data_IF_277284882003
#
_entry.id   IF_277284882003
#
_cell.length_a   1.000
_cell.length_b   1.000
_cell.length_c   1.000
_cell.angle_alpha   90.00
_cell.angle_beta   90.00
_cell.angle_gamma   90.00
#
_symmetry.space_group_name_H-M   'P 1'
#
loop_
_entity.id
_entity.type
_entity.pdbx_description
1 polymer ?
#
# COMPACT_ATOMS: atom_id res chain seq x y z
N UNK A 1 -31.91 -70.59 2.83
CA UNK A 1 -32.90 -70.39 2.25
C UNK A 1 -33.19 -68.86 1.71
N UNK A 2 -33.11 -68.84 0.21
CA UNK A 2 -33.92 -68.85 -0.89
C UNK A 2 -34.94 -67.65 -0.80
N UNK A 3 -35.04 -66.36 -1.76
CA UNK A 3 -34.71 -66.31 -2.73
C UNK A 3 -35.49 -65.13 -3.18
N UNK A 4 -35.40 -63.77 -3.81
CA UNK A 4 -35.90 -63.14 -5.04
C UNK A 4 -37.30 -63.21 -5.37
N UNK A 5 -37.80 -62.31 -6.12
CA UNK A 5 -37.49 -61.86 -7.60
C UNK A 5 -37.98 -60.31 -7.82
N UNK A 6 -37.53 -59.20 -8.89
CA UNK A 6 -37.79 -57.98 -9.30
C UNK A 6 -38.95 -58.50 -10.50
N UNK A 7 -39.57 -57.60 -11.41
CA UNK A 7 -38.80 -56.90 -12.49
C UNK A 7 -39.84 -55.27 -12.69
N UNK A 8 -38.82 -54.26 -13.20
CA UNK A 8 -38.49 -54.18 -14.61
C UNK A 8 -39.45 -53.26 -15.61
N UNK A 9 -39.19 -51.98 -16.12
CA UNK A 9 -39.80 -52.20 -17.21
C UNK A 9 -39.60 -50.51 -17.64
N UNK A 10 -39.47 -49.31 -18.59
CA UNK A 10 -38.74 -50.06 -20.62
C UNK A 10 -39.11 -48.21 -21.24
N UNK A 11 -37.71 -48.01 -21.20
CA UNK A 11 -37.85 -47.35 -22.56
C UNK A 11 -38.40 -47.70 -23.93
N UNK A 12 -38.82 -47.09 -25.15
CA UNK A 12 -37.44 -46.46 -25.91
C UNK A 12 -37.76 -44.81 -26.95
N UNK A 13 -37.01 -45.10 -27.77
CA UNK A 13 -36.35 -43.72 -28.50
C UNK A 13 -37.14 -43.65 -29.78
N UNK A 14 -36.78 -42.72 -30.82
CA UNK A 14 -36.83 -42.68 -32.07
C UNK A 14 -38.02 -41.39 -32.78
N UNK A 15 -37.92 -41.09 -33.60
CA UNK A 15 -36.99 -40.98 -34.83
C UNK A 15 -36.92 -39.24 -35.51
N UNK A 16 -36.17 -39.02 -36.27
CA UNK A 16 -36.31 -37.62 -37.25
C UNK A 16 -37.01 -37.59 -38.60
N UNK A 17 -36.90 -36.93 -39.64
CA UNK A 17 -35.89 -36.73 -40.58
C UNK A 17 -35.20 -35.01 -41.19
N UNK A 18 -34.40 -34.94 -41.75
CA UNK A 18 -34.02 -33.70 -42.56
C UNK A 18 -34.89 -33.69 -43.80
N UNK A 19 -34.31 -32.31 -44.38
CA UNK A 19 -34.58 -31.87 -45.68
C UNK A 19 -33.33 -31.45 -46.14
N UNK A 20 -32.71 -31.46 -47.15
CA UNK A 20 -31.75 -30.83 -47.66
C UNK A 20 -31.95 -30.12 -49.09
N UNK A 21 -31.58 -28.95 -49.16
CA UNK A 21 -31.42 -28.28 -50.56
C UNK A 21 -30.33 -27.25 -50.61
N UNK A 22 -29.28 -27.68 -52.20
CA UNK A 22 -28.04 -27.04 -52.08
C UNK A 22 -28.55 -26.14 -53.17
N UNK A 23 -27.91 -24.72 -53.89
CA UNK A 23 -27.34 -24.59 -54.88
C UNK A 23 -26.23 -22.90 -54.45
N UNK A 24 -25.64 -23.14 -55.84
CA UNK A 24 -24.43 -21.67 -55.77
C UNK A 24 -24.55 -21.02 -56.67
N UNK A 25 -24.01 -19.83 -56.81
CA UNK A 25 -23.20 -19.15 -56.85
C UNK A 25 -23.03 -17.65 -57.63
N UNK A 26 -22.50 -16.64 -56.28
CA UNK A 26 -21.76 -15.00 -57.12
C UNK A 26 -22.25 -14.05 -57.82
N UNK A 27 -21.85 -12.99 -58.09
CA UNK A 27 -20.49 -12.59 -57.36
C UNK A 27 -20.72 -10.88 -57.37
N UNK A 28 -19.40 -10.21 -56.10
CA UNK A 28 -18.90 -9.29 -55.73
C UNK A 28 -19.54 -8.13 -56.04
N UNK A 29 -19.51 -7.37 -55.18
CA UNK A 29 -18.63 -5.89 -54.95
C UNK A 29 -18.48 -5.00 -53.40
N UNK A 30 -17.21 -4.83 -53.28
CA UNK A 30 -16.59 -3.31 -52.73
C UNK A 30 -16.52 -3.30 -51.07
N UNK A 31 -15.31 -3.78 -50.57
CA UNK A 31 -14.93 -3.75 -49.03
C UNK A 31 -14.33 -2.11 -49.36
N UNK A 32 -14.81 -1.26 -48.22
CA UNK A 32 -13.46 -0.60 -47.91
C UNK A 32 -13.38 -0.73 -45.94
N UNK A 33 -11.76 -1.26 -45.51
CA UNK A 33 -11.08 -0.94 -44.88
C UNK A 33 -12.04 -0.86 -42.85
N UNK A 34 -11.27 -1.58 -42.44
CA UNK A 34 -11.04 -1.82 -41.05
C UNK A 34 -9.83 -0.43 -41.05
N UNK A 35 -10.01 0.83 -40.04
CA UNK A 35 -9.20 1.65 -39.59
C UNK A 35 -8.65 0.79 -37.92
N UNK A 36 -7.32 0.30 -38.43
CA UNK A 36 -6.37 -0.45 -37.92
C UNK A 36 -6.04 1.21 -36.66
N UNK A 37 -6.95 0.72 -35.54
CA UNK A 37 -6.11 1.91 -34.33
C UNK A 37 -4.84 1.40 -33.60
N UNK A 38 -3.86 1.60 -34.86
CA UNK A 38 -2.53 1.32 -33.93
C UNK A 38 -2.12 2.41 -32.92
N UNK A 39 -2.58 1.69 -31.63
CA UNK A 39 -2.19 1.70 -30.43
C UNK A 39 -0.56 2.00 -30.58
N UNK A 40 0.32 3.28 -30.47
CA UNK A 40 1.39 3.06 -29.89
C UNK A 40 1.55 2.91 -28.57
N UNK A 41 2.00 1.74 -28.33
CA UNK A 41 2.67 1.46 -26.92
C UNK A 41 4.00 1.54 -26.90
N UNK A 42 4.06 2.80 -26.22
CA UNK A 42 5.02 3.45 -26.15
C UNK A 42 5.64 2.63 -24.89
N UNK A 43 7.01 1.71 -25.22
CA UNK A 43 7.33 1.14 -24.52
C UNK A 43 8.19 1.76 -23.19
N UNK A 44 7.57 2.12 -21.97
CA UNK A 44 8.33 3.10 -20.98
C UNK A 44 9.51 2.22 -20.86
N UNK A 45 10.65 3.12 -20.94
CA UNK A 45 12.17 2.77 -20.15
C UNK A 45 12.00 2.40 -18.47
N UNK A 46 11.97 0.96 -18.79
CA UNK A 46 12.00 0.76 -17.23
C UNK A 46 13.58 1.25 -17.13
N UNK A 47 13.40 2.31 -15.80
CA UNK A 47 15.43 2.82 -15.86
C UNK A 47 15.36 1.82 -14.90
N UNK A 48 16.77 1.50 -15.30
CA UNK A 48 18.12 0.42 -14.91
C UNK A 48 18.13 1.40 -13.09
N UNK A 49 17.72 0.62 -11.98
CA UNK A 49 17.51 1.31 -11.10
C UNK A 49 19.06 1.38 -10.25
N UNK A 50 19.65 2.67 -9.92
CA UNK A 50 20.91 3.23 -9.69
C UNK A 50 20.60 4.38 -8.90
N UNK A 51 19.22 5.12 -8.01
CA UNK A 51 19.21 5.38 -7.40
C UNK A 51 19.38 5.15 -5.49
N UNK A 52 20.13 6.12 -4.85
CA UNK A 52 20.62 5.91 -4.07
C UNK A 52 19.31 6.61 -2.68
N UNK A 53 18.95 5.56 -1.70
CA UNK A 53 18.20 5.79 -0.66
C UNK A 53 18.40 6.28 0.48
N UNK A 54 19.26 6.30 0.52
CA UNK A 54 20.20 7.13 1.92
C UNK A 54 19.95 7.93 2.65
N UNK A 55 19.89 8.82 1.68
CA UNK A 55 19.65 10.94 2.34
C UNK A 55 18.05 10.69 2.31
N UNK A 56 17.33 10.28 1.74
CA UNK A 56 15.60 10.32 2.32
C UNK A 56 15.44 9.37 3.55
N UNK A 57 16.29 7.99 3.61
CA UNK A 57 16.06 7.42 4.46
C UNK A 57 16.98 8.16 5.96
N UNK A 58 18.29 8.95 5.45
CA UNK A 58 18.41 9.19 6.58
C UNK A 58 17.59 10.60 7.32
N UNK A 59 17.46 11.00 6.46
CA UNK A 59 16.11 12.67 6.84
C UNK A 59 14.82 12.03 7.57
N UNK A 60 14.15 10.83 7.24
CA UNK A 60 13.00 10.09 7.58
C UNK A 60 13.41 9.13 8.90
N UNK A 61 14.65 8.92 9.35
CA UNK A 61 15.12 8.01 10.47
C UNK A 61 15.16 9.66 11.78
N UNK A 62 16.24 10.08 11.03
CA UNK A 62 16.25 11.47 12.28
C UNK A 62 15.01 12.13 12.24
N UNK A 63 14.16 12.37 11.89
CA UNK A 63 12.13 13.34 11.85
C UNK A 63 12.07 11.88 12.70
N UNK A 64 11.74 10.66 12.79
CA UNK A 64 11.82 10.15 13.58
C UNK A 64 12.25 10.07 14.98
N UNK A 65 13.19 11.04 14.92
CA UNK A 65 14.09 10.82 16.72
C UNK A 65 14.91 10.05 16.48
N UNK A 66 15.85 9.37 15.88
CA UNK A 66 16.24 8.11 15.92
C UNK A 66 17.77 8.67 15.32
N UNK A 67 18.47 7.72 16.08
CA UNK A 67 20.28 7.99 15.61
C UNK A 67 20.44 6.95 14.31
N UNK A 68 21.17 8.36 13.44
CA UNK A 68 21.74 7.38 12.18
C UNK A 68 23.28 7.35 12.56
N UNK A 69 23.44 5.77 12.02
CA UNK A 69 25.12 5.21 11.70
C UNK A 69 25.34 5.66 10.00
N UNK A 70 26.48 5.93 9.88
CA UNK A 70 27.20 5.62 9.03
C UNK A 70 27.97 4.50 8.79
N UNK A 71 28.57 3.46 7.51
CA UNK A 71 27.34 3.96 6.78
C UNK A 71 26.17 3.19 7.07
N UNK A 72 24.86 4.00 6.29
CA UNK A 72 23.30 3.28 6.40
C UNK A 72 23.27 2.18 5.70
N UNK A 73 22.89 0.81 6.09
CA UNK A 73 22.20 -0.26 5.24
C UNK A 73 21.31 -0.63 5.49
N UNK A 74 20.69 -1.25 4.43
CA UNK A 74 19.32 -1.87 4.45
C UNK A 74 19.37 -2.47 5.81
N UNK A 75 20.10 -3.30 6.57
CA UNK A 75 19.82 -3.67 7.84
C UNK A 75 19.80 -3.10 8.71
N UNK A 76 20.89 -1.99 8.60
CA UNK A 76 20.71 -0.80 9.76
C UNK A 76 19.25 -0.07 9.91
N UNK A 77 18.69 0.09 8.70
CA UNK A 77 17.09 0.80 8.92
C UNK A 77 16.17 -0.61 8.90
N UNK A 78 16.38 -1.67 9.31
CA UNK A 78 15.78 -2.63 9.60
C UNK A 78 15.24 -2.64 10.82
N UNK A 79 17.02 -2.96 11.49
CA UNK A 79 17.09 -2.50 12.36
C UNK A 79 16.62 -1.68 13.33
N UNK A 80 16.91 -0.67 13.15
CA UNK A 80 16.00 0.23 13.55
C UNK A 80 14.70 0.76 13.39
N UNK A 81 14.14 0.30 12.50
CA UNK A 81 12.42 1.07 12.42
C UNK A 81 11.63 -0.43 13.02
N UNK A 82 12.22 -2.00 12.81
CA UNK A 82 11.40 -3.01 12.98
C UNK A 82 10.36 -3.15 14.60
N UNK A 83 11.55 -2.84 15.34
CA UNK A 83 10.79 -3.03 16.69
C UNK A 83 10.45 -1.90 17.01
N UNK A 84 10.00 -0.79 16.07
CA UNK A 84 8.87 -0.18 16.48
C UNK A 84 7.77 0.28 15.71
N UNK A 85 7.36 -1.08 15.12
CA UNK A 85 6.15 -1.21 14.44
C UNK A 85 4.89 -1.76 15.65
N UNK A 86 5.76 -1.97 16.54
CA UNK A 86 5.02 -2.59 17.66
C UNK A 86 4.71 -2.01 18.93
N UNK A 87 5.40 -0.51 19.30
CA UNK A 87 5.13 -0.14 19.96
C UNK A 87 4.38 0.77 20.28
N UNK A 88 3.44 0.49 21.26
CA UNK A 88 2.25 0.93 21.58
C UNK A 88 2.34 1.71 23.00
N UNK A 89 0.69 2.30 23.46
CA UNK A 89 0.04 3.23 22.19
C UNK A 89 0.32 4.49 21.09
N UNK A 90 0.73 4.51 19.47
CA UNK A 90 0.59 5.14 18.96
C UNK A 90 -0.45 5.36 17.61
N UNK A 91 -0.26 6.31 16.89
CA UNK A 91 -0.98 6.43 15.95
C UNK A 91 -0.72 5.34 14.68
N UNK A 92 -1.40 4.99 14.11
CA UNK A 92 -1.66 3.75 13.24
C UNK A 92 -1.12 4.08 11.85
N UNK A 93 -1.30 5.41 11.75
CA UNK A 93 -0.59 6.44 10.41
C UNK A 93 0.84 6.26 10.40
N UNK A 94 1.38 6.11 11.36
CA UNK A 94 2.87 6.31 11.78
C UNK A 94 3.17 4.76 12.04
N UNK A 95 2.49 4.28 12.52
CA UNK A 95 2.95 2.59 12.48
C UNK A 95 2.84 2.00 11.06
N UNK A 96 1.92 2.60 10.24
CA UNK A 96 1.93 2.36 8.91
C UNK A 96 2.70 2.75 7.40
N UNK A 97 2.83 3.85 8.03
CA UNK A 97 4.17 4.66 7.56
C UNK A 97 5.65 3.86 8.02
N UNK A 98 5.96 3.43 8.56
CA UNK A 98 6.71 2.67 9.19
C UNK A 98 6.75 1.21 8.43
N UNK A 99 6.26 0.73 8.18
CA UNK A 99 5.64 -0.62 7.93
C UNK A 99 5.99 -0.63 6.35
N UNK A 100 5.40 0.49 5.99
CA UNK A 100 5.71 0.67 4.20
C UNK A 100 7.26 1.32 3.66
N UNK A 101 7.98 1.45 4.41
CA UNK A 101 9.18 2.27 4.63
C UNK A 101 10.04 0.82 4.59
N UNK A 102 9.57 0.00 4.99
CA UNK A 102 10.33 -1.35 5.39
C UNK A 102 10.28 -2.30 4.27
N UNK A 103 9.01 -2.37 3.63
CA UNK A 103 7.93 -2.54 2.34
C UNK A 103 9.51 -2.15 0.82
N UNK A 104 9.63 -1.10 1.24
CA UNK A 104 10.07 -0.07 0.27
C UNK A 104 11.95 -0.42 -0.03
N UNK A 105 12.51 -1.24 1.04
CA UNK A 105 13.82 -1.30 1.05
C UNK A 105 14.59 -2.34 0.43
N UNK A 106 15.21 -1.63 -1.07
CA UNK A 106 16.24 -2.22 -1.55
C UNK A 106 16.92 -3.20 -0.90
N UNK A 107 17.83 -4.13 -1.57
CA UNK A 107 19.03 -4.56 -1.25
C UNK A 107 19.91 -4.83 -2.36
N UNK A 108 20.79 -3.78 -2.14
CA UNK A 108 21.30 -2.51 -1.54
C UNK A 108 20.31 -1.68 -1.39
N UNK A 109 20.97 -0.62 -0.70
CA UNK A 109 20.15 0.80 -0.30
C UNK A 109 20.76 1.42 -1.79
N UNK A 110 21.57 1.37 -2.71
CA UNK A 110 21.78 2.16 -4.01
C UNK A 110 21.07 1.59 -5.64
N UNK A 111 20.44 0.50 -5.40
CA UNK A 111 19.51 -0.06 -5.99
C UNK A 111 18.30 -0.42 -6.55
N UNK A 112 18.14 1.07 -5.82
CA UNK A 112 16.09 1.26 -5.80
C UNK A 112 16.19 1.93 -7.28
N UNK A 113 15.01 2.03 -8.01
CA UNK A 113 14.34 2.12 -8.95
C UNK A 113 13.88 3.83 -8.81
N UNK A 114 13.79 4.55 -9.65
CA UNK A 114 13.01 5.65 -9.24
C UNK A 114 11.73 6.15 -8.68
N UNK A 115 10.95 4.67 -9.09
CA UNK A 115 9.81 4.72 -8.60
C UNK A 115 10.24 4.45 -7.23
N UNK A 116 10.78 3.48 -6.08
CA UNK A 116 11.16 3.77 -5.02
C UNK A 116 11.01 4.68 -4.43
N UNK A 117 12.31 5.34 -5.01
CA UNK A 117 13.06 6.79 -4.46
C UNK A 117 11.85 7.36 -4.27
N UNK A 118 11.11 7.40 -5.47
CA UNK A 118 9.70 8.23 -5.12
C UNK A 118 9.21 8.42 -4.06
N UNK A 119 8.58 7.04 -3.75
CA UNK A 119 7.36 6.62 -2.44
C UNK A 119 8.37 6.86 -0.89
N UNK A 120 9.54 6.44 -0.89
CA UNK A 120 10.75 6.58 0.21
C UNK A 120 10.46 8.31 0.34
N UNK A 121 10.78 9.18 -0.79
CA UNK A 121 10.34 10.61 -0.32
C UNK A 121 8.88 10.65 0.03
N UNK A 122 8.18 10.47 -0.62
CA UNK A 122 6.65 10.69 -0.36
C UNK A 122 6.68 10.41 1.53
N UNK A 123 7.19 9.11 1.98
CA UNK A 123 7.48 8.56 3.23
C UNK A 123 7.88 9.73 4.13
N UNK A 124 9.02 9.91 3.75
CA UNK A 124 9.86 11.12 4.48
C UNK A 124 8.80 11.99 4.89
N UNK A 125 8.78 12.82 3.76
CA UNK A 125 8.03 14.45 3.55
C UNK A 125 6.49 13.94 4.61
N UNK A 126 5.90 12.78 5.14
CA UNK A 126 5.19 12.55 6.04
C UNK A 126 5.58 12.67 7.31
N UNK A 127 6.88 12.51 7.93
CA UNK A 127 7.02 12.36 9.11
C UNK A 127 6.98 14.07 9.76
N UNK A 128 7.39 15.04 8.87
CA UNK A 128 7.23 16.43 9.26
C UNK A 128 5.88 16.54 9.47
N UNK A 129 4.95 16.40 8.46
CA UNK A 129 3.30 16.41 9.03
C UNK A 129 2.68 15.76 10.25
N UNK A 130 3.08 14.73 10.30
CA UNK A 130 2.84 14.05 11.71
C UNK A 130 3.64 14.32 13.23
N UNK A 131 4.36 14.93 12.80
CA UNK A 131 5.26 15.20 14.02
C UNK A 131 4.72 16.83 14.11
N UNK A 132 4.39 17.87 13.48
CA UNK A 132 3.90 19.37 13.53
C UNK A 132 2.72 18.62 14.26
N UNK A 133 1.83 17.69 13.78
CA UNK A 133 0.19 17.51 13.99
C UNK A 133 0.06 16.93 15.31
N UNK A 134 1.48 16.02 16.37
CA UNK A 134 1.93 15.26 17.07
C UNK A 134 2.10 16.81 18.32
N UNK A 135 3.10 17.05 17.95
CA UNK A 135 3.49 18.31 18.67
C UNK A 135 2.45 19.26 19.33
N UNK A 136 1.75 19.95 17.83
CA UNK A 136 0.31 20.34 18.53
C UNK A 136 -0.57 19.93 19.42
N UNK A 137 -1.02 18.87 19.27
CA UNK A 137 -1.61 18.05 20.49
C UNK A 137 -0.96 18.47 21.83
N UNK A 138 -0.04 17.96 21.67
CA UNK A 138 0.79 17.57 22.92
C UNK A 138 0.79 18.77 23.39
N UNK A 139 1.23 19.88 22.73
CA UNK A 139 0.94 21.08 23.14
C UNK A 139 -0.40 21.79 24.33
N UNK A 140 -1.77 21.27 23.21
CA UNK A 140 -2.64 21.92 23.87
C UNK A 140 -3.36 20.72 25.01
N UNK A 141 -2.27 19.72 25.57
CA UNK A 141 -2.26 19.22 26.55
C UNK A 141 -1.85 19.31 27.65
N UNK A 142 -0.97 20.18 27.53
CA UNK A 142 0.35 20.73 27.74
C UNK A 142 1.52 19.66 29.16
N UNK A 143 1.47 18.67 27.14
CA UNK A 143 2.83 17.96 27.59
C UNK A 143 3.87 18.04 26.93
N UNK A 144 5.06 17.11 27.60
CA UNK A 144 6.20 17.49 27.10
C UNK A 144 6.40 17.49 25.34
N UNK A 145 6.62 17.66 24.38
CA UNK A 145 7.33 17.85 22.91
C UNK A 145 8.91 17.57 22.78
N UNK A 146 8.44 17.99 21.52
CA UNK A 146 10.29 17.72 20.68
C UNK A 146 11.36 17.29 21.35
N UNK A 147 11.19 15.70 21.33
CA UNK A 147 12.07 14.33 21.67
C UNK A 147 12.54 13.60 20.43
N UNK A 148 11.59 14.39 19.16
CA UNK A 148 11.35 13.30 18.04
C UNK A 148 9.95 12.53 17.74
N UNK A 149 9.49 12.54 16.67
CA UNK A 149 8.34 12.00 16.42
C UNK A 149 8.00 10.79 17.26
N UNK A 150 9.15 9.79 17.13
CA UNK A 150 8.58 7.98 18.01
C UNK A 150 7.95 8.75 19.67
N UNK A 151 8.51 9.05 20.26
CA UNK A 151 8.61 9.53 21.56
C UNK A 151 7.43 10.41 21.52
N UNK A 152 7.06 11.27 21.17
CA UNK A 152 6.23 12.58 21.21
C UNK A 152 5.04 11.56 20.69
N UNK A 153 4.66 11.03 19.98
CA UNK A 153 3.53 9.81 18.97
C UNK A 153 3.34 9.00 20.50
N UNK A 154 4.23 8.24 20.73
CA UNK A 154 3.78 7.80 22.24
C UNK A 154 3.13 8.32 23.49
N UNK A 155 3.75 9.33 23.71
CA UNK A 155 3.53 10.33 24.96
C UNK A 155 1.98 10.59 24.91
N UNK A 156 1.78 10.87 23.41
CA UNK A 156 0.45 11.34 23.13
C UNK A 156 -0.70 10.47 22.74
N UNK A 157 0.14 9.34 22.42
CA UNK A 157 -0.92 7.73 22.44
C UNK A 157 -1.48 7.50 23.66
N UNK A 158 -0.50 7.53 24.84
CA UNK A 158 -1.04 7.19 26.07
C UNK A 158 -2.04 8.36 27.03
N UNK A 159 -1.67 9.30 26.63
CA UNK A 159 -2.55 10.69 26.49
C UNK A 159 -3.74 10.67 26.10
N UNK A 160 -4.12 10.29 24.91
CA UNK A 160 -5.45 9.87 24.38
C UNK A 160 -6.35 8.82 24.88
N UNK A 161 -5.61 7.82 24.96
CA UNK A 161 -5.69 6.41 25.17
C UNK A 161 -6.54 6.56 26.85
N UNK A 162 -5.92 7.58 27.54
CA UNK A 162 -6.62 7.27 29.07
C UNK A 162 -7.63 8.37 29.38
N UNK A 163 -7.61 9.28 28.04
CA UNK A 163 -8.70 10.54 28.03
C UNK A 163 -8.47 11.17 26.49
N UNK A 164 -9.66 10.84 26.24
CA UNK A 164 -10.04 10.44 24.61
C UNK A 164 -10.44 12.42 24.54
N UNK A 165 -9.44 13.28 23.60
CA UNK A 165 -9.74 14.43 23.45
C UNK A 165 -10.61 14.79 22.49
N UNK A 166 -11.63 16.11 22.63
CA UNK A 166 -12.52 16.17 21.55
C UNK A 166 -11.81 16.38 19.94
N UNK A 167 -12.76 16.18 19.20
CA UNK A 167 -12.73 15.82 17.84
C UNK A 167 -12.38 14.47 17.98
N UNK A 168 -11.81 14.30 16.23
CA UNK A 168 -11.48 13.38 15.36
C UNK A 168 -10.18 12.36 16.57
N UNK A 169 -10.93 10.91 17.05
CA UNK A 169 -9.80 10.37 17.21
C UNK A 169 -8.90 9.85 16.35
N UNK A 170 -7.53 9.58 17.49
CA UNK A 170 -6.28 9.02 16.81
C UNK A 170 -6.89 7.48 16.80
N UNK A 171 -6.42 6.77 15.80
CA UNK A 171 -6.25 5.27 15.47
C UNK A 171 -5.22 4.86 16.13
N UNK A 172 -5.77 4.20 17.38
CA UNK A 172 -4.48 3.68 18.28
C UNK A 172 -4.52 1.89 18.31
N UNK A 173 -3.67 1.07 18.54
CA UNK A 173 -3.95 0.38 17.96
C UNK A 173 -2.40 -0.83 17.36
N UNK A 174 -3.04 -2.03 16.81
CA UNK A 174 -2.14 -2.48 16.18
C UNK A 174 -2.43 -2.85 15.10
N UNK A 175 -1.74 -2.19 13.57
CA UNK A 175 -1.97 -2.44 12.21
C UNK A 175 -1.71 -3.77 11.74
N UNK A 176 -3.06 -4.07 11.64
CA UNK A 176 -3.35 -5.10 11.22
C UNK A 176 -3.50 -5.74 9.95
N UNK A 177 -3.87 -3.99 8.92
CA UNK A 177 -3.93 -4.44 7.49
C UNK A 177 -2.86 -4.90 6.75
N UNK A 178 -3.51 -5.72 6.24
CA UNK A 178 -2.30 -6.50 4.91
C UNK A 178 -1.79 -5.10 3.71
N UNK A 179 -0.11 -5.34 3.89
CA UNK A 179 0.22 -4.40 3.36
C UNK A 179 0.68 -5.81 1.86
N UNK A 180 1.13 -4.83 0.60
CA UNK A 180 1.46 -5.25 -0.82
C UNK A 180 3.03 -5.48 -0.39
N UNK A 181 2.75 -6.97 -1.31
CA UNK A 181 4.45 -7.45 -1.11
C UNK A 181 5.37 -6.64 -1.12
N UNK A 182 6.66 -6.98 -0.87
CA UNK A 182 8.26 -6.34 -1.71
C UNK A 182 7.93 -6.57 -3.19
N UNK A 183 8.44 -5.56 -3.97
CA UNK A 183 7.95 -5.09 -5.26
C UNK A 183 7.21 -4.90 -6.11
N UNK A 184 5.94 -4.96 -5.22
CA UNK A 184 4.47 -5.27 -5.82
C UNK A 184 4.64 -3.30 -6.19
N UNK A 185 5.28 -2.42 -6.59
CA UNK A 185 5.47 -1.56 -6.50
C UNK A 185 3.88 -0.29 -7.34
N UNK A 186 3.11 -0.68 -7.92
CA UNK A 186 2.13 -0.08 -7.88
C UNK A 186 0.74 -0.46 -7.01
N UNK A 187 1.01 -1.66 -6.39
CA UNK A 187 0.38 -1.95 -4.95
C UNK A 187 1.15 -0.70 -4.01
N UNK A 188 2.56 -0.69 -3.81
CA UNK A 188 2.63 0.05 -2.62
C UNK A 188 2.41 1.76 -2.96
N UNK A 189 2.12 2.01 -4.33
CA UNK A 189 2.20 3.19 -4.53
C UNK A 189 0.43 3.60 -4.24
N UNK A 190 -0.15 2.89 -4.30
CA UNK A 190 -1.95 2.96 -3.58
C UNK A 190 -1.68 3.06 -2.48
N UNK A 191 -1.15 2.18 -1.48
CA UNK A 191 -0.64 2.19 -0.26
C UNK A 191 -0.38 3.47 0.62
N UNK A 192 0.75 3.98 0.34
CA UNK A 192 1.60 5.37 0.07
C UNK A 192 0.61 6.64 -0.50
N UNK A 193 0.20 6.41 -1.56
CA UNK A 193 -0.95 7.55 -1.31
C UNK A 193 -2.12 7.66 -0.46
N UNK A 194 -3.29 6.33 -0.22
CA UNK A 194 -4.16 6.51 0.92
C UNK A 194 -3.23 6.69 2.15
N UNK A 195 -1.95 6.48 2.62
CA UNK A 195 -1.63 6.78 3.80
C UNK A 195 -1.34 8.23 3.68
N UNK A 196 -0.90 9.13 2.74
CA UNK A 196 -0.73 10.24 2.40
C UNK A 196 -2.03 11.32 2.37
N UNK A 197 -3.17 10.52 2.12
CA UNK A 197 -4.20 11.31 2.45
C UNK A 197 -5.15 11.68 3.68
N UNK A 198 -5.09 10.20 4.43
CA UNK A 198 -5.02 10.00 5.67
C UNK A 198 -4.15 11.07 6.50
N UNK A 199 -2.91 11.14 6.19
CA UNK A 199 -1.80 12.15 7.01
C UNK A 199 -2.10 13.84 7.05
N UNK A 200 -2.81 13.84 5.50
CA UNK A 200 -3.25 15.22 5.33
C UNK A 200 -4.74 16.00 5.73
N UNK A 201 -5.40 15.32 6.34
CA UNK A 201 -6.59 15.45 6.57
C UNK A 201 -6.70 16.75 7.60
N UNK A 202 -7.25 17.51 8.03
CA UNK A 202 -7.17 18.61 8.53
C UNK A 202 -7.76 18.23 9.95
N UNK A 203 -6.81 18.54 10.84
CA UNK A 203 -7.31 18.50 12.32
C UNK A 203 -8.65 18.95 12.65
N UNK A 204 -9.43 17.93 12.96
CA UNK A 204 -11.22 17.91 12.92
C UNK A 204 -10.90 18.38 14.63
N UNK A 205 -11.02 19.63 14.79
CA UNK A 205 -10.62 20.28 16.28
C UNK A 205 -9.72 21.67 16.32
N UNK A 206 -10.20 22.56 15.63
CA UNK A 206 -9.67 24.06 15.91
C UNK A 206 -8.76 24.80 16.00
N UNK A 207 -7.51 23.75 16.01
CA UNK A 207 -6.12 24.69 16.44
C UNK A 207 -5.79 24.85 14.94
N UNK A 208 -5.45 26.11 15.18
CA UNK A 208 -5.17 27.01 14.20
C UNK A 208 -3.99 27.66 14.71
#
# INVERSE_FOLDING_TARGET
NNALPAPNALEPEQDAPEDTIRSEPEPLLDEPAPVTLSASVTATNVSRGEEDLRPMLGDLMKGLGLAVSEPLDANGVRRALGPLVQQQPKDLRLTRLIRLTLRLLPEPLDAANAGQKHLVTMLSAMVGRLDAWTTLRLQARHLPNGNGLLEDALILGEALDRIPGPGRRLPLGIDDHDLPSPGAEDELRKEVETLERAVNLPSAGGIR
#
